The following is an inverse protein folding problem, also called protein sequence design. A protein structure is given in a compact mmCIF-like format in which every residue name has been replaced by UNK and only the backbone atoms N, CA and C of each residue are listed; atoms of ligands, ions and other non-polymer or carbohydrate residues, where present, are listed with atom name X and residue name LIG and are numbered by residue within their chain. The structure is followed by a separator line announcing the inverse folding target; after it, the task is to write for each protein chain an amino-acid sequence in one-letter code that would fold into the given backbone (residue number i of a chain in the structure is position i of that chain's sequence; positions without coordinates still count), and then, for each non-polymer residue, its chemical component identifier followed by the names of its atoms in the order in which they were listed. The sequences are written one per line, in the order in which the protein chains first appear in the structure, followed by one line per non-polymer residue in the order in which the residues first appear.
data_IF_596612037066
#
_entry.id   IF_596612037066
#
_cell.length_a   1.000
_cell.length_b   1.000
_cell.length_c   1.000
_cell.angle_alpha   90.00
_cell.angle_beta   90.00
_cell.angle_gamma   90.00
#
_symmetry.space_group_name_H-M   'P 1'
#
loop_
_entity.id
_entity.type
_entity.pdbx_description
1 polymer ?
#
# COMPACT_ATOMS: atom_id res chain seq x y z
N UNK A 1 30.52 -6.71 36.22
CA UNK A 1 29.35 -6.28 35.50
C UNK A 1 28.17 -6.24 36.47
N UNK A 2 27.56 -5.21 36.45
CA UNK A 2 26.49 -5.40 37.86
C UNK A 2 25.16 -6.09 37.85
N UNK A 3 24.60 -6.39 38.32
CA UNK A 3 23.03 -7.05 38.50
C UNK A 3 21.83 -6.73 37.81
N UNK A 4 22.23 -4.87 37.95
CA UNK A 4 21.21 -3.97 37.25
C UNK A 4 21.86 -3.66 35.48
N UNK A 5 23.25 -3.64 35.13
CA UNK A 5 23.38 -4.04 33.85
C UNK A 5 23.12 -5.18 32.76
N UNK A 6 23.17 -6.19 33.80
CA UNK A 6 22.41 -7.80 33.07
C UNK A 6 20.75 -7.75 33.00
N UNK A 7 20.27 -6.94 33.59
CA UNK A 7 18.38 -6.79 34.07
C UNK A 7 18.27 -5.48 33.08
N UNK A 8 18.96 -4.51 32.98
CA UNK A 8 18.90 -3.55 31.79
C UNK A 8 18.89 -3.99 30.55
N UNK A 9 20.16 -5.02 30.00
CA UNK A 9 20.69 -5.38 28.86
C UNK A 9 19.57 -6.57 28.60
N UNK A 10 18.75 -7.09 29.11
CA UNK A 10 18.08 -8.13 28.94
C UNK A 10 17.02 -7.58 28.56
N UNK A 11 15.89 -5.94 29.20
CA UNK A 11 15.29 -5.58 28.85
C UNK A 11 15.18 -5.44 27.09
N UNK A 12 16.47 -4.80 26.86
CA UNK A 12 16.84 -4.36 25.93
C UNK A 12 16.57 -5.24 24.48
N UNK A 13 17.26 -6.30 25.15
CA UNK A 13 17.13 -7.52 24.18
C UNK A 13 15.46 -7.68 23.76
N UNK A 14 15.00 -8.48 24.94
CA UNK A 14 13.92 -8.52 24.56
C UNK A 14 13.17 -7.47 23.95
N UNK A 15 12.80 -6.19 24.10
CA UNK A 15 12.50 -5.01 23.02
C UNK A 15 12.45 -4.99 21.80
N UNK A 16 14.16 -5.89 21.31
CA UNK A 16 14.06 -5.84 19.95
C UNK A 16 13.09 -6.79 19.23
N UNK A 17 12.82 -8.53 20.34
CA UNK A 17 12.08 -9.13 19.78
C UNK A 17 10.77 -9.04 19.72
N UNK A 18 10.43 -7.84 20.36
CA UNK A 18 8.88 -7.73 20.51
C UNK A 18 8.48 -6.63 19.56
N UNK A 19 9.41 -6.04 18.67
CA UNK A 19 9.06 -5.07 17.89
C UNK A 19 9.00 -6.52 16.33
N UNK A 20 7.86 -6.68 16.03
CA UNK A 20 7.89 -7.28 14.44
C UNK A 20 8.38 -6.04 13.90
N UNK A 21 9.80 -6.69 12.86
CA UNK A 21 10.24 -6.04 11.58
C UNK A 21 9.52 -6.15 10.63
N UNK A 22 8.62 -4.97 10.19
CA UNK A 22 7.84 -4.61 9.65
C UNK A 22 8.28 -5.12 7.93
N UNK A 23 7.91 -6.74 8.09
CA UNK A 23 8.64 -7.23 6.56
C UNK A 23 7.81 -5.97 5.18
N UNK A 24 8.56 -5.63 4.96
CA UNK A 24 8.07 -4.56 3.27
C UNK A 24 7.61 -5.80 2.48
N UNK A 25 5.81 -6.36 2.49
CA UNK A 25 5.56 -7.22 1.60
C UNK A 25 5.12 -6.58 0.11
N UNK A 26 5.90 -7.31 -0.69
CA UNK A 26 5.95 -6.52 -1.73
C UNK A 26 4.63 -7.74 -2.29
N UNK A 27 3.34 -7.30 -3.33
CA UNK A 27 2.67 -7.93 -3.78
C UNK A 27 2.05 -7.80 -5.22
N UNK A 28 1.70 -8.56 -6.36
CA UNK A 28 0.98 -8.11 -7.01
C UNK A 28 -0.24 -8.33 -7.24
N UNK A 29 -0.82 -7.20 -7.71
CA UNK A 29 -2.38 -7.17 -8.26
C UNK A 29 -2.98 -6.74 -9.26
N UNK A 30 -4.09 -5.95 -9.43
CA UNK A 30 -4.53 -5.83 -10.86
C UNK A 30 -5.52 -4.81 -10.73
N UNK A 31 -5.41 -3.71 -11.24
CA UNK A 31 -6.16 -2.60 -11.19
C UNK A 31 -8.02 -2.66 -11.62
N UNK A 32 -8.54 -2.60 -10.54
CA UNK A 32 -10.15 -2.83 -11.16
C UNK A 32 -10.92 -1.58 -11.20
N UNK A 33 -10.65 -0.64 -10.09
CA UNK A 33 -11.16 0.38 -10.89
C UNK A 33 -9.78 1.67 -11.03
N UNK A 34 -10.10 2.51 -11.75
CA UNK A 34 -8.82 3.51 -12.70
C UNK A 34 -9.44 4.63 -11.52
N UNK A 35 -8.21 5.75 -11.96
CA UNK A 35 -8.51 6.72 -11.43
C UNK A 35 -9.16 7.31 -12.85
N UNK A 36 -9.60 8.54 -11.91
CA UNK A 36 -10.43 9.43 -13.52
C UNK A 36 -10.27 10.95 -13.37
N UNK A 37 -10.67 11.93 -14.38
CA UNK A 37 -10.50 13.41 -14.40
C UNK A 37 -10.98 13.73 -13.12
N UNK A 38 -10.14 14.24 -12.46
CA UNK A 38 -10.56 15.42 -11.27
C UNK A 38 -9.96 14.33 -9.85
N UNK A 39 -9.81 13.00 -10.23
CA UNK A 39 -9.83 12.01 -9.11
C UNK A 39 -8.56 11.15 -9.32
N UNK A 40 -7.95 11.16 -8.33
CA UNK A 40 -6.08 10.87 -8.32
C UNK A 40 -6.28 9.25 -7.35
N UNK A 41 -7.75 9.02 -7.35
CA UNK A 41 -7.50 7.52 -6.68
C UNK A 41 -7.92 6.23 -7.75
N UNK A 42 -7.43 4.88 -6.88
CA UNK A 42 -7.78 4.16 -7.63
C UNK A 42 -8.06 2.48 -7.03
N UNK A 43 -8.35 1.58 -7.13
CA UNK A 43 -8.12 0.51 -6.61
C UNK A 43 -7.23 -0.72 -7.18
N UNK A 44 -6.89 -1.70 -6.51
CA UNK A 44 -6.28 -2.93 -6.93
C UNK A 44 -6.75 -3.94 -6.22
N UNK A 45 -6.71 -4.70 -6.61
CA UNK A 45 -6.93 -6.12 -6.45
C UNK A 45 -5.93 -6.44 -6.14
N UNK A 46 -5.17 -7.26 -4.90
CA UNK A 46 -4.49 -8.14 -4.22
C UNK A 46 -4.85 -10.11 -3.95
N UNK A 47 -3.93 -10.56 -3.35
CA UNK A 47 -4.39 -11.58 -2.88
C UNK A 47 -4.83 -11.80 -1.44
N UNK A 48 -4.96 -10.51 -0.84
CA UNK A 48 -5.14 -10.49 0.54
C UNK A 48 -6.21 -9.70 0.55
N UNK A 49 -6.99 -9.11 -0.73
CA UNK A 49 -8.62 -8.37 -0.31
C UNK A 49 -8.03 -7.15 -2.04
N UNK A 50 -8.87 -6.03 -1.04
CA UNK A 50 -8.72 -4.57 -1.92
C UNK A 50 -7.52 -3.49 -1.30
N UNK A 51 -7.09 -2.54 -2.14
CA UNK A 51 -6.26 -1.66 -1.67
C UNK A 51 -7.17 -0.38 -2.73
N UNK A 52 -6.89 0.94 -1.81
CA UNK A 52 -7.08 1.95 -2.27
C UNK A 52 -5.86 2.65 -2.24
N UNK A 53 -5.44 3.07 -3.43
CA UNK A 53 -4.66 4.00 -3.24
C UNK A 53 -4.44 5.14 -4.42
N UNK A 54 -3.85 6.20 -3.60
CA UNK A 54 -3.63 7.63 -4.75
C UNK A 54 -2.44 7.58 -5.29
N UNK A 55 -2.54 8.56 -6.40
CA UNK A 55 -1.52 8.38 -7.23
C UNK A 55 -1.18 9.44 -6.91
N UNK A 56 0.21 9.94 -6.47
CA UNK A 56 1.14 11.17 -6.47
C UNK A 56 2.19 10.99 -7.46
N UNK A 57 2.04 10.52 -8.34
CA UNK A 57 2.86 10.91 -9.61
C UNK A 57 2.56 12.12 -10.64
N UNK A 58 3.13 12.85 -11.44
CA UNK A 58 2.94 13.84 -12.53
C UNK A 58 2.94 13.28 -13.58
N UNK A 59 2.75 11.81 -13.87
CA UNK A 59 2.99 11.14 -14.95
C UNK A 59 1.99 10.89 -15.74
N UNK A 60 1.89 11.19 -16.84
CA UNK A 60 0.72 11.32 -18.44
C UNK A 60 0.06 10.12 -18.00
N UNK A 61 0.86 9.02 -17.87
CA UNK A 61 0.32 7.95 -17.35
C UNK A 61 -0.53 7.39 -16.49
N UNK A 62 -1.73 7.16 -16.70
CA UNK A 62 -2.97 6.78 -15.49
C UNK A 62 -3.14 5.31 -15.50
N UNK A 63 -3.19 4.48 -14.06
CA UNK A 63 -3.69 3.56 -13.84
C UNK A 63 -4.94 3.51 -14.76
N UNK A 64 -5.44 2.28 -15.80
CA UNK A 64 -6.41 1.98 -15.93
C UNK A 64 -6.92 -0.03 -15.68
N UNK A 65 -8.15 0.53 -15.88
CA UNK A 65 -8.41 -1.15 -15.25
C UNK A 65 -8.10 -1.97 -15.98
N UNK A 66 -7.64 -3.45 -15.24
CA UNK A 66 -6.43 -4.49 -16.10
C UNK A 66 -5.01 -4.46 -16.02
N UNK A 67 -4.99 -3.32 -15.58
CA UNK A 67 -3.27 -3.26 -15.84
C UNK A 67 -2.69 -3.77 -14.31
N UNK A 68 -1.86 -4.42 -14.36
CA UNK A 68 -1.04 -5.47 -13.43
C UNK A 68 -0.11 -4.43 -13.22
N UNK A 69 0.11 -4.45 -11.32
CA UNK A 69 1.37 -3.98 -11.11
C UNK A 69 1.63 -4.54 -9.61
N UNK A 70 3.00 -4.41 -9.65
CA UNK A 70 3.71 -5.14 -8.42
C UNK A 70 4.39 -3.88 -6.87
N UNK A 71 4.44 -4.27 -6.10
CA UNK A 71 5.00 -3.13 -5.20
C UNK A 71 3.99 -3.26 -3.91
N UNK A 72 4.18 -2.36 -2.79
CA UNK A 72 4.01 -2.99 -1.46
C UNK A 72 2.23 -1.83 -1.16
N UNK A 73 1.58 -2.85 -1.87
CA UNK A 73 -0.32 -2.03 -1.53
C UNK A 73 -0.75 -2.21 -0.41
N UNK A 74 0.34 -3.04 0.57
CA UNK A 74 -0.70 -4.14 2.02
C UNK A 74 -0.05 -3.07 3.32
N UNK A 75 0.62 -1.80 2.92
CA UNK A 75 0.74 -1.41 4.02
C UNK A 75 0.93 -0.23 3.91
N UNK A 76 0.61 1.22 4.95
CA UNK A 76 -0.05 2.67 4.96
C UNK A 76 1.20 3.28 4.28
N UNK A 77 0.95 4.24 3.84
CA UNK A 77 2.06 5.46 3.17
C UNK A 77 2.61 5.40 2.26
N UNK A 78 3.45 6.43 1.93
CA UNK A 78 3.94 6.60 0.54
C UNK A 78 4.91 5.24 -0.09
N UNK A 79 4.30 4.75 -1.27
CA UNK A 79 5.01 4.02 -1.92
C UNK A 79 5.59 3.55 -3.05
N UNK A 80 6.25 2.95 -3.78
CA UNK A 80 6.72 2.82 -5.17
C UNK A 80 5.67 1.40 -5.89
N UNK A 81 5.17 1.69 -6.90
CA UNK A 81 4.31 0.54 -7.14
C UNK A 81 4.68 0.34 -8.82
N UNK A 82 5.28 -0.34 -9.35
CA UNK A 82 5.28 -0.37 -10.80
C UNK A 82 3.85 -1.70 -11.69
N UNK A 83 4.21 -1.02 -12.54
CA UNK A 83 2.72 -0.88 -13.56
C UNK A 83 3.57 -1.65 -14.58
N UNK A 84 3.43 -3.16 -14.67
CA UNK A 84 3.91 -3.77 -15.30
C UNK A 84 2.92 -3.56 -17.18
N UNK A 85 1.86 -3.60 -16.87
CA UNK A 85 1.55 -3.16 -18.20
C UNK A 85 1.55 -2.08 -19.17
N UNK A 86 2.34 -1.12 -18.21
CA UNK A 86 2.34 0.33 -19.06
C UNK A 86 3.92 0.48 -18.77
N UNK A 87 4.61 0.25 -18.12
CA UNK A 87 5.85 0.00 -17.83
C UNK A 87 6.37 1.24 -16.82
N UNK A 88 5.79 1.39 -16.36
CA UNK A 88 5.76 2.88 -15.58
C UNK A 88 5.90 2.33 -14.09
N UNK A 89 6.61 3.31 -13.71
CA UNK A 89 6.87 3.71 -11.90
C UNK A 89 6.12 4.73 -11.39
N UNK A 90 5.02 4.05 -10.56
CA UNK A 90 4.04 5.51 -9.80
C UNK A 90 4.43 5.57 -8.54
N UNK A 91 4.53 7.09 -8.04
CA UNK A 91 4.47 6.99 -6.29
C UNK A 91 3.14 7.29 -6.08
N UNK A 92 2.51 6.56 -5.39
CA UNK A 92 1.62 6.26 -4.65
C UNK A 92 1.74 6.28 -3.16
N UNK A 93 0.17 6.62 -2.87
CA UNK A 93 -0.14 6.84 -0.91
C UNK A 93 -1.10 5.62 -0.70
N UNK A 94 -1.09 4.77 0.42
CA UNK A 94 -1.96 3.64 0.68
C UNK A 94 -2.68 4.29 1.33
N UNK A 95 -3.73 4.47 1.06
CA UNK A 95 -4.96 5.36 1.78
C UNK A 95 -5.78 4.04 2.59
N UNK A 96 -5.84 2.77 2.06
CA UNK A 96 -6.10 1.36 2.66
C UNK A 96 -6.13 0.00 2.46
N UNK A 97 -5.57 -0.91 3.01
CA UNK A 97 -5.59 -2.06 2.43
C UNK A 97 -6.30 -3.23 2.98
N UNK A 98 -6.32 -4.59 2.63
CA UNK A 98 -6.97 -5.89 2.86
C UNK A 98 -8.21 -5.39 2.95
N UNK A 99 -9.12 -4.52 2.06
CA UNK A 99 -10.53 -4.45 2.36
C UNK A 99 -11.28 -5.49 1.56
N UNK A 100 -12.39 -5.56 1.78
CA UNK A 100 -13.30 -6.76 1.28
C UNK A 100 -13.32 -5.46 -0.16
N UNK A 101 -14.09 -6.04 -1.35
CA UNK A 101 -14.60 -5.31 -3.04
C UNK A 101 -15.82 -3.86 -2.34
N UNK A 102 -16.62 -4.23 -1.53
CA UNK A 102 -17.63 -3.36 -1.12
C UNK A 102 -17.14 -2.29 -0.11
N UNK A 103 -16.51 -2.61 0.74
CA UNK A 103 -15.30 -1.18 1.52
C UNK A 103 -14.64 -1.01 0.96
N UNK A 104 -13.80 -1.16 -0.76
CA UNK A 104 -13.07 -0.13 -1.08
C UNK A 104 -14.08 0.47 -2.45
N UNK A 105 -14.71 -0.13 -2.78
CA UNK A 105 -15.70 1.27 -3.68
C UNK A 105 -16.27 2.10 -2.54
N UNK A 106 -17.10 1.50 -2.04
CA UNK A 106 -17.46 2.50 -0.75
C UNK A 106 -16.53 3.65 -0.45
N UNK A 107 -15.20 3.67 -0.19
CA UNK A 107 -14.28 4.26 0.07
C UNK A 107 -13.63 5.33 -1.56
N UNK A 108 -13.32 4.83 -2.63
CA UNK A 108 -13.41 5.32 -3.66
C UNK A 108 -14.56 6.01 -3.72
N UNK A 109 -15.65 6.09 -3.56
CA UNK A 109 -16.90 6.96 -3.87
C UNK A 109 -16.66 7.93 -3.12
N UNK A 110 -16.20 7.92 -1.83
CA UNK A 110 -16.37 9.16 -1.25
C UNK A 110 -14.86 10.42 -1.48
N UNK A 111 -13.55 9.54 -1.33
CA UNK A 111 -12.64 10.18 -2.43
C UNK A 111 -13.15 10.66 -3.73
N UNK A 112 -13.77 10.09 -4.44
CA UNK A 112 -14.29 10.84 -5.95
C UNK A 112 -15.93 10.65 -5.83
N UNK A 113 -16.26 11.70 -5.61
CA UNK A 113 -17.77 12.25 -6.11
C UNK A 113 -18.22 12.46 -7.27
N UNK A 114 -19.07 12.23 -7.53
CA UNK A 114 -19.18 12.76 -9.12
C UNK A 114 -19.44 13.82 -9.21
#
# INVERSE_FOLDING_TARGET
MDMVHKISLALLILAFFLFPWAEARISRGIVVYPTRLGCDYFIVSTPSGYALLQLWSLTVYKPKTGDEVVGEFETYGFREVINLTQEVTYRVWVEDYWLTASRAVERYLRKCPF
#
